data_IF_422890957552
#
_entry.id   IF_422890957552
#
_cell.length_a   1.000
_cell.length_b   1.000
_cell.length_c   1.000
_cell.angle_alpha   90.00
_cell.angle_beta   90.00
_cell.angle_gamma   90.00
#
_symmetry.space_group_name_H-M   'P 1'
#
loop_
_entity.id
_entity.type
_entity.pdbx_description
1 polymer ?
#
# COMPACT_ATOMS: atom_id res chain seq x y z
N UNK A 1 -6.92 -20.31 15.11
CA UNK A 1 -6.01 -20.07 13.87
C UNK A 1 -5.38 -18.71 13.88
N UNK A 2 -4.21 -18.91 13.77
CA UNK A 2 -3.62 -17.79 13.79
C UNK A 2 -3.53 -16.40 12.67
N UNK A 3 -4.23 -15.50 13.69
CA UNK A 3 -4.46 -13.92 12.94
C UNK A 3 -3.50 -13.76 11.74
N UNK A 4 -1.85 -14.08 11.94
CA UNK A 4 -1.15 -13.31 11.34
C UNK A 4 -0.80 -14.14 10.23
N UNK A 5 -0.72 -16.01 10.07
CA UNK A 5 -1.14 -16.99 8.89
C UNK A 5 -2.03 -16.09 7.66
N UNK A 6 -3.12 -16.03 8.16
CA UNK A 6 -4.82 -15.86 7.01
C UNK A 6 -3.98 -14.38 6.50
N UNK A 7 -3.49 -13.52 7.13
CA UNK A 7 -3.13 -12.30 6.59
C UNK A 7 -1.66 -12.31 5.22
N UNK A 8 -0.81 -13.47 5.82
CA UNK A 8 0.49 -13.48 5.14
C UNK A 8 -0.64 -14.07 3.45
N UNK A 9 -1.25 -14.96 3.95
CA UNK A 9 -2.00 -15.89 2.28
C UNK A 9 -3.04 -14.71 1.90
N UNK A 10 -3.85 -13.87 2.53
CA UNK A 10 -4.10 -13.06 1.50
C UNK A 10 -3.68 -11.92 0.95
N UNK A 11 -2.59 -11.39 1.78
CA UNK A 11 -1.33 -11.02 1.08
C UNK A 11 -0.84 -11.90 -0.34
N UNK A 12 -0.31 -12.83 -0.39
CA UNK A 12 0.06 -13.31 -1.14
C UNK A 12 -1.01 -13.57 -2.11
N UNK A 13 -1.86 -13.98 -2.46
CA UNK A 13 -3.23 -14.07 -2.98
C UNK A 13 -3.58 -13.14 -3.92
N UNK A 14 -3.79 -11.89 -3.50
CA UNK A 14 -3.56 -10.69 -3.89
C UNK A 14 -2.55 -10.29 -4.56
N UNK A 15 -0.80 -10.61 -3.99
CA UNK A 15 0.33 -10.28 -5.08
C UNK A 15 0.27 -11.37 -6.54
N UNK A 16 -0.30 -12.15 -6.07
CA UNK A 16 -0.77 -13.43 -7.67
C UNK A 16 -1.80 -13.18 -8.34
N UNK A 17 -2.95 -12.54 -7.86
CA UNK A 17 -4.12 -11.92 -8.78
C UNK A 17 -3.67 -10.92 -9.14
N UNK A 18 -2.58 -10.03 -8.80
CA UNK A 18 -2.40 -8.52 -9.30
C UNK A 18 -1.34 -8.78 -10.33
N UNK A 19 -0.57 -10.09 -10.09
CA UNK A 19 0.37 -9.99 -11.58
C UNK A 19 -0.53 -10.75 -12.76
N UNK A 20 -1.78 -10.96 -12.17
CA UNK A 20 -2.56 -11.26 -13.46
C UNK A 20 -3.69 -10.59 -14.16
N UNK A 21 -3.85 -9.01 -13.33
CA UNK A 21 -4.66 -8.16 -13.14
C UNK A 21 -4.44 -7.08 -13.08
N UNK A 22 -3.14 -6.59 -13.10
CA UNK A 22 -2.75 -4.99 -12.61
C UNK A 22 -1.20 -4.47 -13.09
N UNK A 23 -1.32 -3.91 -13.22
CA UNK A 23 0.04 -3.37 -14.02
C UNK A 23 1.12 -2.56 -12.89
N UNK A 24 2.32 -3.80 -13.33
CA UNK A 24 3.26 -3.59 -12.29
C UNK A 24 3.99 -2.46 -12.64
N UNK A 25 4.49 -1.54 -11.70
CA UNK A 25 5.25 -0.28 -11.56
C UNK A 25 6.49 -0.43 -11.46
N UNK A 26 6.48 -1.26 -10.13
CA UNK A 26 7.88 -1.54 -10.09
C UNK A 26 8.26 -2.42 -8.56
N UNK A 27 9.77 -2.03 -7.94
CA UNK A 27 9.79 -2.24 -6.44
C UNK A 27 10.82 -1.77 -5.99
N UNK A 28 10.62 -1.21 -4.79
CA UNK A 28 11.41 -0.42 -3.90
C UNK A 28 12.06 -0.52 -2.37
N UNK A 29 13.00 -0.49 -2.02
CA UNK A 29 13.31 -0.70 -0.34
C UNK A 29 12.05 0.58 0.35
N UNK A 30 11.16 0.40 0.69
CA UNK A 30 9.96 1.43 1.86
C UNK A 30 9.56 1.20 3.15
N UNK A 31 8.98 2.01 3.37
CA UNK A 31 8.57 1.82 4.60
C UNK A 31 6.68 2.88 4.38
N UNK A 32 5.74 1.91 5.51
CA UNK A 32 4.60 2.56 5.60
C UNK A 32 4.08 2.81 7.03
N UNK A 33 3.46 4.18 7.47
CA UNK A 33 3.28 4.83 8.93
C UNK A 33 1.89 5.14 8.68
N UNK A 34 1.35 4.48 9.70
CA UNK A 34 -0.44 5.08 9.42
C UNK A 34 -0.35 6.29 10.88
N UNK A 35 -0.56 7.29 10.39
CA UNK A 35 -0.71 8.51 11.75
C UNK A 35 -2.51 8.52 11.67
N UNK A 36 -2.99 8.57 13.34
CA UNK A 36 -4.07 8.50 13.65
C UNK A 36 -3.62 9.57 14.77
N UNK A 37 -4.38 9.10 16.22
CA UNK A 37 -4.04 10.00 17.55
C UNK A 37 -2.49 9.38 17.79
N UNK A 38 -1.30 8.69 17.46
CA UNK A 38 -0.69 8.47 17.38
C UNK A 38 0.29 7.91 15.93
N UNK A 39 1.94 7.67 16.28
CA UNK A 39 2.56 7.06 15.00
C UNK A 39 2.42 5.41 14.60
N UNK A 40 1.97 5.14 13.94
CA UNK A 40 1.53 3.40 14.10
C UNK A 40 2.38 2.84 12.51
N UNK A 41 3.42 2.30 12.64
CA UNK A 41 4.37 1.37 11.67
C UNK A 41 3.44 0.63 11.17
N UNK A 42 3.24 0.02 10.10
CA UNK A 42 2.80 -0.80 9.26
C UNK A 42 3.27 -1.97 8.57
N UNK A 43 4.41 -1.87 8.32
CA UNK A 43 5.89 -1.89 7.99
C UNK A 43 6.93 -2.15 8.88
N UNK A 44 8.67 -2.66 8.64
CA UNK A 44 9.08 -2.09 9.53
C UNK A 44 10.15 -0.81 8.72
N UNK A 45 10.37 -0.48 9.76
CA UNK A 45 11.29 1.09 9.66
C UNK A 45 12.55 1.33 10.40
N UNK A 46 12.88 0.52 11.08
CA UNK A 46 14.57 -0.39 11.31
C UNK A 46 15.29 -0.23 10.06
N UNK A 47 16.63 -0.78 10.30
CA UNK A 47 17.79 -0.10 9.18
C UNK A 47 18.06 -0.83 8.42
N UNK A 48 16.87 -2.05 8.21
CA UNK A 48 16.92 -3.04 6.41
C UNK A 48 14.90 -3.24 6.07
N UNK A 49 14.84 -2.36 5.66
CA UNK A 49 13.32 -1.95 4.94
C UNK A 49 13.18 -2.53 4.50
N UNK A 50 12.07 -3.39 4.07
CA UNK A 50 11.14 -4.32 3.19
C UNK A 50 11.54 -3.84 2.17
N UNK A 51 11.11 -5.03 1.19
CA UNK A 51 11.02 -4.41 -0.61
C UNK A 51 9.10 -3.79 -0.48
N UNK A 52 8.94 -2.96 -1.21
CA UNK A 52 7.91 -2.64 -1.93
C UNK A 52 7.43 -2.85 -3.02
N UNK A 53 6.46 -3.46 -3.45
CA UNK A 53 5.92 -3.70 -4.99
C UNK A 53 5.00 -3.05 -5.12
N UNK A 54 4.94 -1.81 -6.27
CA UNK A 54 4.06 -0.98 -6.62
C UNK A 54 3.30 -1.66 -7.97
N UNK A 55 2.05 -1.38 -7.71
CA UNK A 55 1.32 -1.85 -8.75
C UNK A 55 0.13 -0.79 -9.01
N UNK A 56 -0.48 -0.46 -10.27
CA UNK A 56 -1.66 0.68 -10.57
C UNK A 56 -2.61 -1.11 -11.45
N UNK A 57 -3.82 -0.77 -10.50
CA UNK A 57 -4.85 -1.69 -10.53
C UNK A 57 -6.57 -0.55 -10.58
N UNK A 58 -6.59 -0.36 -11.85
CA UNK A 58 -8.58 -0.21 -11.89
C UNK A 58 -8.71 1.18 -11.19
N UNK A 59 -7.36 2.10 -11.43
CA UNK A 59 -7.89 3.22 -11.03
C UNK A 59 -6.92 3.81 -9.50
N UNK A 60 -6.25 2.44 -9.18
CA UNK A 60 -5.72 2.69 -7.54
C UNK A 60 -4.24 2.25 -7.64
N UNK A 61 -3.67 2.60 -6.40
CA UNK A 61 -2.38 2.32 -6.29
C UNK A 61 -2.39 0.83 -5.37
N UNK A 62 -2.01 -0.35 -5.84
CA UNK A 62 -1.70 -1.12 -4.93
C UNK A 62 0.01 -1.72 -4.44
N UNK A 63 -0.04 -1.50 -2.62
CA UNK A 63 1.18 -1.50 -2.83
C UNK A 63 1.17 -2.48 -1.01
N UNK A 64 2.39 -3.50 -1.81
CA UNK A 64 2.36 -4.89 -1.68
C UNK A 64 3.63 -5.03 -0.54
N UNK A 65 4.45 -5.96 0.29
CA UNK A 65 5.36 -5.94 0.97
C UNK A 65 5.39 -7.49 1.47
N UNK A 66 6.57 -8.24 1.68
CA UNK A 66 6.55 -9.81 2.59
C UNK A 66 8.24 -9.48 2.95
N UNK A 67 7.95 -9.81 4.02
CA UNK A 67 9.46 -9.84 4.24
C UNK A 67 9.37 -11.29 5.74
N UNK A 68 10.47 -11.79 5.63
CA UNK A 68 11.13 -12.83 6.82
C UNK A 68 12.76 -12.24 7.11
N UNK A 69 12.98 -12.11 8.46
CA UNK A 69 13.65 -11.54 8.74
C UNK A 69 13.49 -12.24 10.44
N UNK A 70 14.76 -12.55 10.74
CA UNK A 70 15.03 -12.81 12.55
C UNK A 70 13.85 -13.16 12.85
N UNK A 71 13.66 -14.53 12.00
CA UNK A 71 12.39 -14.83 12.92
C UNK A 71 10.82 -14.36 12.90
N UNK A 72 10.79 -13.31 11.76
CA UNK A 72 9.34 -12.66 11.66
C UNK A 72 9.30 -12.16 10.61
N UNK A 73 8.56 -13.20 10.58
CA UNK A 73 7.43 -13.11 9.07
C UNK A 73 6.64 -12.31 8.81
N UNK A 74 6.39 -11.43 8.24
CA UNK A 74 4.87 -10.29 7.71
C UNK A 74 4.80 -9.61 6.59
N UNK A 75 3.62 -9.50 6.26
CA UNK A 75 2.98 -8.74 5.29
C UNK A 75 2.37 -7.48 5.19
N UNK A 76 2.57 -6.95 4.27
CA UNK A 76 1.71 -5.55 4.21
C UNK A 76 0.82 -5.84 2.86
N UNK A 77 -0.24 -5.10 2.76
CA UNK A 77 -1.17 -4.65 1.56
C UNK A 77 -1.61 -3.32 1.94
N UNK A 78 -1.82 -2.54 0.37
CA UNK A 78 -2.85 -1.62 0.75
C UNK A 78 -3.03 -0.88 -0.67
N UNK A 79 -3.96 -1.30 -0.94
CA UNK A 79 -5.02 -0.75 -2.31
C UNK A 79 -5.99 0.34 -2.11
N UNK A 80 -5.44 1.35 -2.56
CA UNK A 80 -6.14 3.06 -2.70
C UNK A 80 -5.89 3.79 -3.36
N UNK A 81 -6.59 4.90 -3.65
CA UNK A 81 -6.58 6.36 -4.44
C UNK A 81 -5.63 6.75 -4.08
N UNK A 82 -4.66 7.36 -4.22
CA UNK A 82 -3.85 8.07 -3.37
C UNK A 82 -4.13 9.42 -3.60
N UNK A 83 -3.83 10.12 -2.41
CA UNK A 83 -4.37 11.30 -2.46
C UNK A 83 -3.38 12.74 -2.48
N UNK A 84 -1.84 12.21 -2.42
CA UNK A 84 -1.08 13.15 -3.28
C UNK A 84 0.48 12.49 -2.99
N UNK A 85 1.53 12.91 -3.61
CA UNK A 85 2.71 12.37 -4.24
C UNK A 85 3.95 13.07 -4.18
N UNK A 86 5.06 13.02 -3.83
CA UNK A 86 5.90 14.21 -3.20
C UNK A 86 7.33 13.63 -4.29
N UNK A 87 8.12 13.99 -4.41
CA UNK A 87 9.25 13.23 -5.25
C UNK A 87 10.32 14.22 -4.58
N UNK A 88 11.05 13.91 -3.61
CA UNK A 88 12.43 14.62 -3.42
C UNK A 88 13.76 14.14 -3.88
N UNK A 89 14.96 14.12 -3.99
CA UNK A 89 16.66 14.35 -4.50
C UNK A 89 16.91 12.96 -4.04
N UNK A 90 17.52 12.32 -5.17
CA UNK A 90 17.91 11.37 -4.93
C UNK A 90 17.09 9.95 -5.38
N UNK A 91 15.63 10.44 -5.92
CA UNK A 91 14.55 9.01 -6.37
C UNK A 91 14.06 8.64 -5.31
N UNK A 92 13.64 9.86 -3.78
CA UNK A 92 12.85 9.61 -2.91
C UNK A 92 11.14 9.82 -2.77
N UNK A 93 10.22 8.92 -2.64
CA UNK A 93 9.09 9.17 -3.20
C UNK A 93 8.39 9.24 -1.98
N UNK A 94 7.18 9.84 -1.55
CA UNK A 94 6.48 9.96 -0.25
C UNK A 94 4.65 9.94 -1.15
N UNK A 95 4.04 9.11 -0.72
CA UNK A 95 2.99 8.69 -1.37
C UNK A 95 1.60 8.48 0.11
N UNK A 96 0.92 9.56 -0.14
CA UNK A 96 0.14 10.06 0.61
C UNK A 96 -1.76 9.28 0.66
N UNK A 97 -1.97 8.50 1.48
CA UNK A 97 -3.16 7.83 1.08
C UNK A 97 -4.27 8.62 2.99
N UNK A 98 -5.60 8.57 2.59
CA UNK A 98 -6.19 8.94 3.85
C UNK A 98 -7.69 7.87 3.63
N UNK A 99 -7.16 6.80 4.29
CA UNK A 99 -8.35 5.71 4.88
C UNK A 99 -9.76 6.65 5.20
N UNK A 100 -10.79 5.92 4.62
CA UNK A 100 -11.76 5.85 5.20
C UNK A 100 -12.28 5.72 6.72
N UNK A 101 -11.73 5.27 7.42
CA UNK A 101 -11.79 5.25 8.61
C UNK A 101 -10.76 6.20 9.86
N UNK A 102 -10.44 7.20 8.85
CA UNK A 102 -9.37 8.30 9.70
C UNK A 102 -8.23 8.24 9.45
N UNK A 103 -7.20 9.35 9.32
CA UNK A 103 -6.16 8.97 9.42
C UNK A 103 -5.11 9.17 8.35
N UNK A 104 -3.66 9.34 8.56
CA UNK A 104 -3.70 9.02 6.90
C UNK A 104 -1.99 8.17 6.92
N UNK A 105 -2.11 7.42 6.06
CA UNK A 105 -0.73 6.61 5.64
C UNK A 105 0.39 7.29 4.61
N UNK A 106 1.26 7.27 5.15
CA UNK A 106 2.93 7.75 4.55
C UNK A 106 2.93 6.40 3.88
N UNK A 107 3.54 6.37 2.71
CA UNK A 107 4.61 5.39 2.32
C UNK A 107 6.10 6.32 1.97
N UNK A 108 6.85 5.75 2.29
CA UNK A 108 8.10 6.68 1.91
C UNK A 108 8.79 5.19 1.08
N UNK A 109 9.24 5.55 -0.11
CA UNK A 109 10.05 4.80 -1.21
C UNK A 109 11.08 5.18 -1.74
N UNK A 110 12.28 4.32 -1.05
CA UNK A 110 13.73 4.66 -1.61
C UNK A 110 14.10 3.43 -2.94
N UNK A 111 13.51 4.73 -4.24
CA UNK A 111 13.55 3.82 -5.45
C UNK A 111 14.73 4.81 -6.21
N UNK A 112 14.26 4.97 -7.85
CA UNK A 112 15.41 5.88 -8.53
C UNK A 112 14.32 7.14 -9.16
N UNK A 113 15.20 7.40 -9.73
CA UNK A 113 13.99 8.49 -10.53
C UNK A 113 13.41 8.46 -11.49
N UNK A 114 13.85 7.41 -12.25
CA UNK A 114 13.30 6.69 -13.04
C UNK A 114 11.32 6.25 -12.64
N UNK A 115 11.74 5.65 -11.18
CA UNK A 115 10.29 4.52 -10.57
C UNK A 115 9.59 6.12 -10.33
N UNK A 116 10.37 7.14 -9.69
CA UNK A 116 9.74 8.42 -8.99
C UNK A 116 8.55 8.87 -9.79
N UNK A 117 9.34 9.03 -11.65
CA UNK A 117 8.41 9.22 -12.62
C UNK A 117 7.19 8.92 -12.75
N UNK A 118 6.88 7.02 -12.76
CA UNK A 118 6.44 6.29 -12.93
C UNK A 118 5.58 6.41 -11.84
N UNK A 119 5.88 6.65 -11.13
CA UNK A 119 4.37 6.79 -9.88
C UNK A 119 4.22 7.81 -10.22
N UNK A 120 4.79 9.13 -10.16
CA UNK A 120 3.75 10.72 -10.57
C UNK A 120 2.32 10.37 -11.18
N UNK A 121 3.36 9.91 -12.63
CA UNK A 121 2.14 9.55 -13.47
C UNK A 121 0.75 8.65 -13.15
N UNK A 122 1.42 7.67 -12.35
CA UNK A 122 0.29 6.48 -11.72
C UNK A 122 -0.63 7.25 -11.09
N UNK A 123 0.08 7.99 -10.00
CA UNK A 123 -0.70 8.74 -8.87
C UNK A 123 -2.08 9.96 -10.09
N UNK A 124 -1.70 10.48 -10.89
CA UNK A 124 -2.35 11.16 -11.44
C UNK A 124 -3.37 10.60 -12.61
N UNK A 125 -3.26 9.47 -12.98
CA UNK A 125 -4.14 8.54 -13.14
C UNK A 125 -5.36 8.19 -12.60
N UNK A 126 -4.53 7.34 -11.13
CA UNK A 126 -5.77 6.90 -10.29
C UNK A 126 -6.88 8.47 -10.11
N UNK A 127 -6.59 9.54 -10.18
CA UNK A 127 -7.68 10.46 -9.99
C UNK A 127 -8.72 11.35 -10.87
N UNK A 128 -8.48 9.91 -12.15
CA UNK A 128 -9.06 10.33 -13.53
C UNK A 128 -10.20 8.73 -13.02
N UNK A 129 -10.09 7.87 -12.57
CA UNK A 129 -10.90 6.68 -12.71
C UNK A 129 -11.47 6.73 -11.19
N UNK A 130 -12.83 5.11 -11.97
CA UNK A 130 -13.99 5.11 -10.91
C UNK A 130 -13.54 4.22 -10.02
N UNK A 131 -13.65 4.11 -8.89
CA UNK A 131 -13.54 3.97 -7.50
C UNK A 131 -13.17 2.51 -7.15
N UNK A 132 -13.33 1.33 -7.30
CA UNK A 132 -13.21 0.16 -6.29
C UNK A 132 -13.32 0.02 -4.97
N UNK A 133 -13.52 -1.38 -3.62
CA UNK A 133 -13.22 -1.17 -2.94
C UNK A 133 -11.45 -0.40 -2.42
N UNK A 134 -11.80 0.17 -1.21
CA UNK A 134 -10.31 0.28 -0.36
C UNK A 134 -10.34 -1.83 0.38
N UNK A 135 -8.40 -1.24 0.33
CA UNK A 135 -7.88 -2.33 0.96
C UNK A 135 -6.78 -2.38 1.97
N UNK A 136 -6.66 -2.45 2.94
CA UNK A 136 -5.25 -2.31 4.13
C UNK A 136 -5.61 -3.37 4.80
N UNK A 137 -4.48 -4.30 5.07
CA UNK A 137 -4.00 -5.42 5.43
C UNK A 137 -2.47 -4.96 6.07
N UNK A 138 -1.96 -4.77 7.00
CA UNK A 138 -0.69 -4.85 8.26
C UNK A 138 -0.67 -6.35 9.42
N UNK A 139 0.58 -7.56 8.82
CA UNK A 139 0.89 -8.29 10.28
C UNK A 139 1.46 -7.42 11.25
N UNK A 140 2.27 -5.96 10.77
CA UNK A 140 2.45 -5.60 11.80
C UNK A 140 1.91 -4.90 13.10
N UNK A 141 0.66 -4.68 12.56
CA UNK A 141 -0.69 -4.24 13.72
C UNK A 141 -1.18 -5.18 13.93
N UNK A 142 -1.48 -6.01 13.47
CA UNK A 142 -3.02 -7.30 13.10
C UNK A 142 -3.87 -6.24 12.75
N UNK A 143 -3.86 -5.30 11.76
CA UNK A 143 -4.82 -4.60 11.18
C UNK A 143 -5.45 -5.14 9.86
N UNK A 144 -6.65 -5.62 9.89
CA UNK A 144 -7.54 -5.80 8.44
C UNK A 144 -8.72 -4.69 8.16
N UNK A 145 -8.39 -3.87 7.77
CA UNK A 145 -9.61 -3.22 7.16
C UNK A 145 -9.93 -3.43 5.71
N UNK A 146 -11.07 -3.58 5.25
CA UNK A 146 -11.70 -3.75 4.02
C UNK A 146 -12.58 -2.94 4.48
N UNK A 147 -12.84 -1.83 3.32
CA UNK A 147 -13.82 -0.74 3.27
C UNK A 147 -14.80 -1.10 1.82
N UNK A 148 -15.65 -1.58 1.57
CA UNK A 148 -16.49 -1.62 0.42
C UNK A 148 -17.15 -0.05 0.14
N UNK A 149 -16.91 0.05 -1.23
CA UNK A 149 -17.45 0.86 -2.08
C UNK A 149 -18.57 1.48 -1.81
N UNK A 150 -18.32 2.74 -1.01
CA UNK A 150 -19.88 3.87 -0.33
C UNK A 150 -21.33 3.87 -1.34
N UNK A 151 -21.46 2.98 -2.79
CA UNK A 151 -22.37 3.18 -3.29
C UNK A 151 -22.91 1.98 -2.65
N UNK A 152 -22.49 0.93 -1.60
CA UNK A 152 -23.53 -0.02 -1.32
C UNK A 152 -24.50 0.50 0.11
N UNK A 153 -24.45 1.68 0.09
CA UNK A 153 -25.00 2.40 1.10
C UNK A 153 -26.20 3.75 0.82
N UNK A 154 -26.45 3.48 -0.01
CA UNK A 154 -27.48 4.50 -1.01
C UNK A 154 -27.83 3.58 -2.25
N UNK A 155 -29.13 2.75 -1.85
CA UNK A 155 -30.31 2.55 -1.68
C UNK A 155 -31.69 2.12 -0.97
N UNK A 156 -32.58 2.94 -1.21
CA UNK A 156 -33.69 3.74 -0.33
C UNK A 156 -34.22 2.24 0.94
#
# INVERSE_FOLDING_TARGET
MDVSGDIVYEALGSYIDNLCGSVFLGTARGKVVLYKMGTYPLTPTGETLPFLNVFYSRGMLEITGIWNREGRSGAFLLKMVPSGIEVRDGGIVYITFHPSDGGIVLVTLYGNEGLAKTLEGAVLDCRTERKEDEKMLSSMLHVKTINPAQWETLNP
#
